data_IF_492316944944
#
_entry.id   IF_492316944944
#
_cell.length_a   1.000
_cell.length_b   1.000
_cell.length_c   1.000
_cell.angle_alpha   90.00
_cell.angle_beta   90.00
_cell.angle_gamma   90.00
#
_symmetry.space_group_name_H-M   'P 1'
#
loop_
_entity.id
_entity.type
_entity.pdbx_description
1 polymer ?
#
# COMPACT_ATOMS: atom_id res chain seq x y z
N UNK A 1 19.05 -7.18 -22.17
CA UNK A 1 18.13 -6.17 -22.13
C UNK A 1 18.95 -5.22 -20.68
N UNK A 2 19.63 -3.99 -21.27
CA UNK A 2 20.29 -3.27 -20.31
C UNK A 2 19.67 -3.12 -19.34
N UNK A 3 20.50 -3.13 -18.34
CA UNK A 3 19.34 -3.09 -16.72
C UNK A 3 19.54 -1.58 -16.50
N UNK A 4 18.39 -0.84 -16.80
CA UNK A 4 18.07 0.48 -16.45
C UNK A 4 19.16 1.34 -15.42
N UNK A 5 18.63 0.25 -13.94
CA UNK A 5 19.66 1.16 -13.06
C UNK A 5 21.06 1.00 -13.04
N UNK A 6 21.69 0.23 -13.79
CA UNK A 6 23.29 -0.05 -13.85
C UNK A 6 23.39 0.84 -14.57
N UNK A 7 22.69 1.25 -16.08
CA UNK A 7 23.00 2.39 -16.69
C UNK A 7 22.44 3.69 -16.06
N UNK A 8 21.30 4.03 -15.21
CA UNK A 8 21.25 5.27 -14.75
C UNK A 8 22.73 5.57 -13.77
N UNK A 9 23.21 4.26 -13.12
CA UNK A 9 24.11 4.63 -12.31
C UNK A 9 25.95 4.63 -12.99
N UNK A 10 25.90 4.12 -14.43
CA UNK A 10 27.34 4.15 -15.03
C UNK A 10 27.20 5.72 -15.86
N UNK A 11 25.79 6.29 -16.08
CA UNK A 11 26.03 7.49 -16.82
C UNK A 11 26.01 8.50 -15.33
N UNK A 12 25.56 8.47 -14.64
CA UNK A 12 25.56 9.18 -13.18
C UNK A 12 27.35 9.66 -13.32
N UNK A 13 27.58 8.52 -13.13
CA UNK A 13 29.25 8.41 -12.52
C UNK A 13 30.12 9.11 -13.41
N UNK A 14 30.16 8.72 -15.08
CA UNK A 14 30.61 9.09 -15.85
C UNK A 14 30.13 10.76 -16.35
N UNK A 15 28.88 11.08 -15.79
CA UNK A 15 28.51 12.71 -15.61
C UNK A 15 29.29 13.07 -15.02
N UNK A 16 29.19 12.88 -13.44
CA UNK A 16 30.37 13.46 -12.42
C UNK A 16 31.94 13.79 -12.22
N UNK A 17 31.93 12.56 -13.48
CA UNK A 17 33.62 13.12 -13.90
C UNK A 17 33.79 13.80 -14.90
N UNK A 18 32.95 14.08 -15.98
CA UNK A 18 32.86 14.71 -16.94
C UNK A 18 32.86 16.63 -16.27
N UNK A 19 32.28 16.57 -15.32
CA UNK A 19 31.73 18.27 -14.90
C UNK A 19 33.15 19.13 -14.93
N UNK A 20 33.83 18.59 -14.11
CA UNK A 20 35.65 19.16 -14.21
C UNK A 20 35.91 19.03 -15.62
N UNK A 21 36.47 18.33 -16.08
CA UNK A 21 36.84 18.08 -17.44
C UNK A 21 36.01 19.00 -18.36
N UNK A 22 35.01 19.07 -18.83
CA UNK A 22 34.24 20.20 -19.21
C UNK A 22 34.13 21.52 -19.26
N UNK A 23 34.30 22.14 -18.08
CA UNK A 23 34.74 23.34 -17.66
C UNK A 23 36.42 23.61 -17.77
N UNK A 24 37.09 22.67 -17.84
CA UNK A 24 38.53 23.23 -18.17
C UNK A 24 38.59 23.39 -19.46
N UNK A 25 38.45 22.49 -20.42
CA UNK A 25 38.23 22.43 -21.50
C UNK A 25 37.81 23.39 -22.23
N UNK A 26 36.29 23.70 -21.98
CA UNK A 26 35.46 25.64 -22.28
C UNK A 26 36.41 26.63 -22.07
N UNK A 27 37.83 26.40 -20.82
CA UNK A 27 38.02 27.48 -20.89
C UNK A 27 39.01 27.75 -22.23
N UNK A 28 39.22 27.02 -23.11
CA UNK A 28 39.84 26.75 -24.49
C UNK A 28 39.80 27.52 -25.62
N UNK A 29 40.22 28.39 -26.17
CA UNK A 29 39.60 29.00 -27.33
C UNK A 29 38.85 28.14 -28.19
N UNK A 30 37.37 28.37 -29.00
CA UNK A 30 37.15 27.48 -29.29
C UNK A 30 37.83 27.46 -31.46
N UNK A 31 37.95 26.70 -31.61
CA UNK A 31 38.59 26.56 -32.68
C UNK A 31 39.70 26.49 -33.09
N UNK A 32 40.93 26.17 -32.15
CA UNK A 32 42.05 26.24 -32.11
C UNK A 32 42.32 24.20 -31.76
N UNK A 33 43.24 23.66 -32.93
CA UNK A 33 43.73 23.11 -32.44
C UNK A 33 44.87 22.57 -31.31
N UNK A 34 43.99 22.04 -30.34
CA UNK A 34 44.67 22.02 -28.68
C UNK A 34 46.25 20.60 -29.28
N UNK A 35 47.11 21.51 -29.16
CA UNK A 35 48.26 20.25 -29.58
C UNK A 35 48.50 20.10 -28.07
N UNK A 36 48.52 19.30 -27.68
CA UNK A 36 48.57 18.33 -26.45
C UNK A 36 50.02 17.86 -26.03
N UNK A 37 51.24 17.99 -26.86
CA UNK A 37 52.67 17.96 -26.89
C UNK A 37 53.02 19.29 -26.04
N UNK A 38 52.33 20.58 -26.19
CA UNK A 38 52.68 21.58 -25.63
C UNK A 38 52.01 21.96 -24.02
N UNK A 39 51.59 20.71 -23.77
CA UNK A 39 51.34 21.05 -22.48
C UNK A 39 50.87 20.43 -21.34
N UNK A 40 52.58 19.85 -21.32
CA UNK A 40 53.31 19.05 -20.71
C UNK A 40 52.98 19.66 -18.71
N UNK A 41 52.20 18.66 -18.35
CA UNK A 41 52.09 18.95 -17.02
C UNK A 41 50.31 19.40 -16.85
N UNK A 42 49.60 19.56 -17.75
CA UNK A 42 47.86 19.82 -17.74
C UNK A 42 47.27 18.41 -18.19
N UNK A 43 45.73 18.67 -17.11
CA UNK A 43 45.32 17.61 -17.11
C UNK A 43 44.47 16.97 -18.14
N UNK A 44 44.81 17.52 -19.01
CA UNK A 44 43.96 17.10 -20.66
C UNK A 44 43.88 16.13 -21.11
N UNK A 45 44.87 15.17 -20.94
CA UNK A 45 44.36 13.68 -21.51
C UNK A 45 43.17 12.94 -20.77
N UNK A 46 43.74 13.59 -19.86
CA UNK A 46 42.43 12.74 -18.34
C UNK A 46 41.18 13.63 -19.00
N UNK A 47 41.06 14.98 -18.66
CA UNK A 47 39.73 15.44 -19.60
C UNK A 47 39.21 15.27 -20.80
N UNK A 48 40.00 14.89 -21.68
CA UNK A 48 39.11 14.59 -22.95
C UNK A 48 39.08 13.02 -23.19
N UNK A 49 39.51 12.02 -21.75
CA UNK A 49 38.79 10.77 -21.61
C UNK A 49 37.88 10.80 -20.78
N UNK A 50 38.04 11.41 -19.66
CA UNK A 50 36.49 11.44 -19.05
C UNK A 50 35.44 12.01 -20.21
N UNK A 51 35.77 13.09 -20.79
CA UNK A 51 34.32 13.53 -21.68
C UNK A 51 33.83 12.92 -22.70
N UNK A 52 34.79 11.64 -23.32
CA UNK A 52 34.67 10.60 -24.11
C UNK A 52 33.65 9.65 -23.49
N UNK A 53 34.35 9.35 -22.15
CA UNK A 53 33.29 8.38 -21.41
C UNK A 53 31.94 8.70 -20.98
N UNK A 54 31.87 9.90 -21.08
CA UNK A 54 30.61 10.55 -20.49
C UNK A 54 29.32 10.36 -21.83
N UNK A 55 30.55 10.78 -23.31
CA UNK A 55 29.93 10.71 -24.35
C UNK A 55 29.38 9.27 -25.22
N UNK A 56 30.20 8.66 -24.66
CA UNK A 56 29.89 7.07 -24.87
C UNK A 56 28.94 6.49 -24.15
N UNK A 57 28.83 6.65 -22.59
CA UNK A 57 27.24 6.46 -22.08
C UNK A 57 26.14 7.01 -22.40
N UNK A 58 26.59 8.57 -22.55
CA UNK A 58 25.51 9.52 -22.95
C UNK A 58 24.66 8.67 -24.75
N UNK A 59 25.12 7.90 -24.89
CA UNK A 59 24.56 7.57 -26.51
C UNK A 59 23.07 7.82 -26.16
N UNK A 60 22.78 8.66 -27.84
CA UNK A 60 21.47 8.69 -27.84
C UNK A 60 20.18 7.38 -27.78
N UNK A 61 20.84 6.08 -27.84
CA UNK A 61 19.80 4.74 -27.30
C UNK A 61 19.92 4.90 -25.95
N UNK A 62 20.46 4.88 -25.21
CA UNK A 62 20.69 5.08 -23.54
C UNK A 62 19.81 5.92 -22.95
N UNK A 63 20.05 7.21 -24.15
CA UNK A 63 18.88 8.62 -23.22
C UNK A 63 17.57 8.08 -23.42
N UNK A 64 17.29 7.66 -24.52
CA UNK A 64 16.28 7.40 -24.89
C UNK A 64 15.85 5.92 -23.82
N UNK A 65 16.48 4.68 -23.30
CA UNK A 65 16.08 4.05 -22.70
C UNK A 65 15.69 4.73 -21.47
N UNK A 66 16.27 5.63 -20.65
CA UNK A 66 16.42 6.33 -19.58
C UNK A 66 15.24 6.96 -19.47
N UNK A 67 14.59 7.86 -20.54
CA UNK A 67 13.61 8.43 -20.69
C UNK A 67 12.20 7.93 -20.70
N UNK A 68 12.27 6.39 -21.59
CA UNK A 68 11.23 5.62 -21.56
C UNK A 68 10.83 4.96 -20.39
N UNK A 69 12.08 4.39 -19.27
CA UNK A 69 11.99 3.97 -18.54
C UNK A 69 11.20 5.26 -17.25
N UNK A 70 12.10 6.35 -17.31
CA UNK A 70 11.27 7.48 -16.68
C UNK A 70 9.81 7.77 -16.84
N UNK A 71 9.48 7.98 -17.83
CA UNK A 71 7.88 7.78 -18.54
C UNK A 71 7.15 6.24 -17.66
N UNK A 72 7.56 5.76 -18.05
CA UNK A 72 7.32 4.26 -17.41
C UNK A 72 6.94 4.54 -16.16
N UNK A 73 7.74 4.92 -15.61
CA UNK A 73 8.24 4.56 -13.67
C UNK A 73 6.71 6.22 -13.39
N UNK A 74 6.45 7.10 -14.10
CA UNK A 74 6.01 7.88 -14.08
C UNK A 74 4.51 7.57 -13.84
N UNK A 75 4.32 6.81 -14.94
CA UNK A 75 2.42 6.42 -15.27
C UNK A 75 2.40 5.06 -14.56
N UNK A 76 3.49 4.76 -14.05
CA UNK A 76 2.95 3.43 -13.11
C UNK A 76 2.50 4.85 -11.30
N UNK A 77 3.75 5.24 -10.75
CA UNK A 77 3.15 5.94 -9.16
C UNK A 77 1.82 6.56 -9.83
N UNK A 78 1.15 7.37 -10.96
CA UNK A 78 0.05 7.93 -11.17
C UNK A 78 -0.60 6.41 -10.91
N UNK A 79 -0.86 5.93 -11.45
CA UNK A 79 -1.53 4.42 -11.10
C UNK A 79 -1.71 3.73 -9.75
N UNK A 80 -0.35 3.79 -9.18
CA UNK A 80 -0.15 3.38 -7.69
C UNK A 80 -1.31 4.54 -6.79
N UNK A 81 -0.78 5.53 -7.07
CA UNK A 81 -1.68 7.01 -6.62
C UNK A 81 -3.45 6.90 -6.70
N UNK A 82 -3.27 6.03 -7.55
CA UNK A 82 -5.17 5.97 -7.30
C UNK A 82 -5.81 4.69 -7.07
N UNK A 83 -4.71 3.88 -6.98
CA UNK A 83 -5.35 2.38 -6.58
C UNK A 83 -5.55 2.56 -4.76
N UNK A 84 -3.89 3.21 -4.46
CA UNK A 84 -4.19 3.81 -3.04
C UNK A 84 -4.83 3.89 -2.38
N UNK A 85 -5.45 5.53 -2.88
CA UNK A 85 -6.41 6.48 -2.81
C UNK A 85 -8.14 5.40 -2.61
N UNK A 86 -8.26 4.57 -3.76
CA UNK A 86 -9.39 3.99 -3.89
C UNK A 86 -9.22 3.04 -2.20
N UNK A 87 -8.45 2.04 -2.33
CA UNK A 87 -8.23 1.42 -1.18
C UNK A 87 -8.10 1.84 0.06
N UNK A 88 -7.47 2.89 0.20
CA UNK A 88 -8.14 4.14 1.51
C UNK A 88 -9.42 4.74 2.09
N UNK A 89 -10.42 4.55 0.82
CA UNK A 89 -11.30 4.78 1.02
C UNK A 89 -12.68 3.37 1.60
N UNK A 90 -12.15 2.62 0.95
CA UNK A 90 -12.84 1.03 0.98
C UNK A 90 -12.94 0.66 2.90
N UNK A 91 -11.11 0.54 2.55
CA UNK A 91 -10.95 0.44 4.18
C UNK A 91 -11.20 1.41 5.27
N UNK A 92 -11.44 2.77 4.80
CA UNK A 92 -12.09 3.37 6.27
C UNK A 92 -13.76 3.24 6.06
N UNK A 93 -14.36 2.90 5.10
CA UNK A 93 -15.52 2.29 5.00
C UNK A 93 -15.81 0.76 5.92
N UNK A 94 -14.85 0.33 5.44
CA UNK A 94 -14.73 -1.15 6.41
C UNK A 94 -14.80 -1.20 7.86
N UNK A 95 -13.67 -0.30 8.04
CA UNK A 95 -13.53 -0.32 9.71
C UNK A 95 -15.23 0.54 10.48
N UNK A 96 -15.50 1.44 9.77
CA UNK A 96 -16.82 2.11 9.87
C UNK A 96 -17.86 0.79 9.99
N UNK A 97 -18.16 0.11 9.10
CA UNK A 97 -19.03 -1.05 9.16
C UNK A 97 -18.38 -2.07 10.18
N UNK A 98 -17.47 -2.09 10.53
CA UNK A 98 -16.61 -3.26 11.61
C UNK A 98 -17.38 -2.73 12.58
N UNK A 99 -17.23 -0.99 13.33
CA UNK A 99 -17.75 -0.91 14.10
C UNK A 99 -19.24 -1.02 14.29
N UNK A 100 -19.62 -0.47 13.65
CA UNK A 100 -21.38 -0.39 13.92
C UNK A 100 -21.89 -2.35 13.79
N UNK A 101 -21.18 -3.13 13.44
CA UNK A 101 -21.26 -4.32 13.43
C UNK A 101 -20.76 -5.15 14.85
N UNK A 102 -20.04 -4.41 15.52
CA UNK A 102 -19.29 -4.75 17.09
C UNK A 102 -20.19 -4.12 17.91
N UNK A 103 -21.07 -3.05 17.31
CA UNK A 103 -21.65 -2.42 18.19
C UNK A 103 -22.95 -3.06 18.42
N UNK A 104 -24.05 -3.27 17.52
CA UNK A 104 -24.70 -4.57 17.18
C UNK A 104 -24.55 -5.84 18.09
N UNK A 105 -23.40 -6.68 18.05
CA UNK A 105 -22.72 -7.52 18.29
C UNK A 105 -23.14 -7.10 20.51
N UNK A 106 -22.53 -5.86 20.82
CA UNK A 106 -22.48 -5.70 21.96
C UNK A 106 -23.78 -5.43 22.39
N UNK A 107 -24.83 -4.93 21.50
CA UNK A 107 -26.38 -4.70 21.82
C UNK A 107 -27.25 -6.32 21.80
N UNK A 108 -27.01 -6.53 21.20
CA UNK A 108 -27.26 -8.52 21.14
C UNK A 108 -27.13 -9.20 21.99
N UNK A 109 -25.79 -9.14 22.34
CA UNK A 109 -24.94 -9.92 24.01
C UNK A 109 -25.65 -9.00 24.99
N UNK A 110 -26.07 -8.22 25.62
CA UNK A 110 -26.85 -7.02 26.56
C UNK A 110 -28.42 -7.69 26.61
N UNK A 111 -28.70 -8.22 25.60
CA UNK A 111 -30.26 -8.73 25.83
C UNK A 111 -30.40 -9.42 26.58
N UNK A 112 -31.78 -8.89 27.79
CA UNK A 112 -31.90 -10.29 28.74
C UNK A 112 -33.67 -10.67 28.09
N UNK A 113 -34.16 -11.72 28.60
CA UNK A 113 -34.94 -12.07 28.76
C UNK A 113 -36.18 -11.89 29.69
N UNK A 114 -37.33 -11.87 29.75
CA UNK A 114 -37.90 -11.91 31.31
C UNK A 114 -39.21 -13.54 31.08
N UNK A 115 -38.35 -14.34 31.72
CA UNK A 115 -39.02 -15.37 31.96
C UNK A 115 -40.41 -15.08 32.34
N UNK A 116 -41.62 -16.45 31.75
CA UNK A 116 -42.20 -16.12 32.65
C UNK A 116 -42.59 -16.74 33.91
N UNK A 117 -43.90 -16.58 34.64
CA UNK A 117 -44.13 -17.44 35.79
C UNK A 117 -43.92 -18.52 36.00
N UNK A 118 -42.94 -19.02 37.05
CA UNK A 118 -43.17 -20.64 37.19
C UNK A 118 -43.99 -21.00 37.78
N UNK A 119 -44.48 -22.16 37.19
CA UNK A 119 -45.91 -22.87 38.01
C UNK A 119 -45.53 -23.98 38.78
N UNK A 120 -45.48 -23.19 40.51
CA UNK A 120 -44.69 -23.95 41.64
C UNK A 120 -45.55 -25.60 41.66
N UNK A 121 -46.67 -25.58 40.72
CA UNK A 121 -47.26 -26.86 40.98
C UNK A 121 -48.83 -26.46 42.01
N UNK A 122 -49.96 -27.03 41.69
CA UNK A 122 -51.05 -26.84 42.09
C UNK A 122 -51.08 -27.16 43.65
N UNK A 123 -51.37 -26.68 45.15
CA UNK A 123 -51.09 -27.76 46.26
C UNK A 123 -51.85 -28.55 46.27
N UNK A 124 -52.40 -28.94 45.15
CA UNK A 124 -53.01 -30.61 45.16
C UNK A 124 -52.36 -31.62 43.84
N UNK A 125 -51.68 -31.00 42.96
CA UNK A 125 -51.26 -31.64 41.78
C UNK A 125 -49.90 -31.68 42.14
N UNK A 126 -48.81 -31.59 43.11
CA UNK A 126 -47.63 -31.83 43.52
C UNK A 126 -46.85 -33.62 43.37
N UNK A 127 -47.97 -34.32 43.40
CA UNK A 127 -47.69 -36.03 43.34
C UNK A 127 -48.08 -36.46 42.07
N UNK A 128 -48.08 -35.31 40.84
CA UNK A 128 -48.11 -35.60 39.54
C UNK A 128 -46.97 -35.23 38.94
N UNK A 129 -46.46 -33.77 39.46
CA UNK A 129 -45.16 -33.26 38.73
C UNK A 129 -44.70 -32.28 40.26
N UNK A 130 -44.13 -32.76 41.04
CA UNK A 130 -43.24 -32.40 42.56
C UNK A 130 -42.40 -31.10 41.76
N UNK A 131 -41.61 -30.80 40.89
CA UNK A 131 -40.94 -30.29 40.14
C UNK A 131 -41.59 -28.57 39.80
N UNK A 132 -41.10 -27.12 40.18
CA UNK A 132 -41.81 -26.56 39.25
C UNK A 132 -41.18 -26.35 37.77
N UNK A 133 -42.34 -26.15 37.16
CA UNK A 133 -42.15 -25.92 35.23
C UNK A 133 -42.24 -24.57 34.97
N UNK A 134 -41.96 -24.76 33.88
CA UNK A 134 -42.79 -23.50 32.78
C UNK A 134 -43.17 -23.81 31.85
N UNK A 135 -44.63 -22.74 31.01
CA UNK A 135 -45.63 -23.39 30.25
C UNK A 135 -44.96 -22.82 28.57
N UNK A 136 -44.36 -24.36 28.19
CA UNK A 136 -44.13 -24.05 26.46
C UNK A 136 -44.89 -22.42 26.21
N UNK A 137 -45.87 -22.98 26.22
CA UNK A 137 -46.67 -21.58 24.61
C UNK A 137 -46.11 -20.01 25.79
N UNK A 138 -45.84 -19.99 26.85
CA UNK A 138 -45.58 -18.83 27.81
C UNK A 138 -44.26 -18.49 27.54
N UNK A 139 -42.68 -19.78 27.85
CA UNK A 139 -41.87 -19.85 26.99
C UNK A 139 -41.58 -19.15 25.17
N UNK A 140 -42.60 -19.87 24.89
CA UNK A 140 -42.19 -19.15 23.32
C UNK A 140 -42.83 -17.85 22.90
N UNK A 141 -43.61 -17.33 23.68
CA UNK A 141 -44.01 -16.24 23.95
C UNK A 141 -42.72 -15.30 24.37
N UNK A 142 -42.56 -15.45 25.03
CA UNK A 142 -41.67 -14.33 26.16
C UNK A 142 -39.89 -14.73 25.23
N UNK A 143 -39.71 -15.71 24.57
CA UNK A 143 -38.69 -15.62 23.19
C UNK A 143 -39.27 -14.98 22.00
N UNK A 144 -40.37 -15.61 21.71
CA UNK A 144 -40.71 -14.71 20.48
C UNK A 144 -40.84 -12.86 20.71
N UNK A 145 -41.35 -12.75 22.04
CA UNK A 145 -41.32 -11.05 22.21
C UNK A 145 -40.07 -10.38 22.52
N UNK A 146 -38.92 -11.20 22.84
CA UNK A 146 -37.35 -10.89 22.87
C UNK A 146 -36.51 -11.12 21.11
N UNK A 147 -37.66 -11.64 19.96
CA UNK A 147 -37.17 -11.65 19.02
C UNK A 147 -36.51 -13.05 18.63
N UNK A 148 -36.54 -13.99 19.49
CA UNK A 148 -35.14 -15.07 19.24
C UNK A 148 -36.22 -16.07 18.59
N UNK A 149 -35.98 -16.92 17.94
CA UNK A 149 -36.72 -18.02 17.06
C UNK A 149 -35.95 -19.14 18.08
N UNK A 150 -36.68 -19.69 17.91
CA UNK A 150 -36.83 -21.52 18.53
C UNK A 150 -37.20 -22.47 17.37
N UNK A 151 -35.63 -22.85 17.26
CA UNK A 151 -35.67 -24.10 15.89
C UNK A 151 -36.24 -25.53 16.62
N UNK A 152 -37.19 -25.97 16.21
CA UNK A 152 -37.89 -27.39 16.16
C UNK A 152 -36.67 -28.56 16.05
N UNK A 153 -36.94 -29.49 17.31
CA UNK A 153 -35.76 -30.47 16.94
C UNK A 153 -36.26 -32.14 15.94
#
# INVERSE_FOLDING_TARGET
MTDITELAQSLKAAAENAIGAHERLAAYPYGEIIDISQQEGEQIDIDITDINEFLEEASPANILALVDALEKAQQQNISDFEIKARLCKESNSLHDRLREADKRIAELESRTVKLPHRNLGHDKLFLLCPFPYYDAEDMEKALAAAGIKVEAE
#
